data_IF_369707022917
#
_entry.id   IF_369707022917
#
_cell.length_a   1.000
_cell.length_b   1.000
_cell.length_c   1.000
_cell.angle_alpha   90.00
_cell.angle_beta   90.00
_cell.angle_gamma   90.00
#
_symmetry.space_group_name_H-M   'P 1'
#
loop_
_entity.id
_entity.type
_entity.pdbx_description
1 polymer ?
#
# COMPACT_ATOMS: atom_id res chain seq x y z
N UNK A 1 27.40 -5.39 17.49
CA UNK A 1 26.03 -4.50 17.28
C UNK A 1 25.23 -4.70 16.04
N UNK A 2 27.02 -4.22 14.64
CA UNK A 2 26.07 -4.10 13.51
C UNK A 2 26.61 -5.23 12.83
N UNK A 3 26.52 -6.56 12.66
CA UNK A 3 26.76 -7.60 12.47
C UNK A 3 24.91 -8.10 11.82
N UNK A 4 24.59 -8.55 13.28
CA UNK A 4 23.30 -8.77 13.43
C UNK A 4 22.00 -7.49 12.82
N UNK A 5 22.34 -6.37 12.49
CA UNK A 5 21.69 -5.29 12.20
C UNK A 5 21.72 -5.05 10.15
N UNK A 6 23.25 -5.41 10.02
CA UNK A 6 23.22 -5.59 8.31
C UNK A 6 22.78 -7.33 8.39
N UNK A 7 23.01 -8.15 9.02
CA UNK A 7 22.22 -9.70 8.43
C UNK A 7 21.02 -9.60 8.40
N UNK A 8 20.02 -8.29 8.95
CA UNK A 8 18.63 -8.05 8.86
C UNK A 8 18.19 -7.37 8.31
N UNK A 9 19.17 -5.93 7.89
CA UNK A 9 18.65 -5.09 7.23
C UNK A 9 18.66 -5.53 5.60
N UNK A 10 19.87 -6.63 4.81
CA UNK A 10 20.11 -6.70 3.42
C UNK A 10 18.40 -7.72 3.19
N UNK A 11 17.93 -8.35 4.01
CA UNK A 11 16.66 -9.36 3.62
C UNK A 11 15.72 -8.70 3.69
N UNK A 12 15.42 -7.47 4.69
CA UNK A 12 14.35 -6.72 4.89
C UNK A 12 13.97 -5.43 3.41
N UNK A 13 15.24 -5.04 3.37
CA UNK A 13 15.28 -4.16 2.38
C UNK A 13 15.39 -5.03 0.75
N UNK A 14 15.32 -6.04 0.77
CA UNK A 14 14.68 -6.81 -0.76
C UNK A 14 13.37 -7.36 -0.54
N UNK A 15 12.69 -7.74 0.29
CA UNK A 15 11.26 -7.93 0.98
C UNK A 15 10.93 -6.78 0.59
N UNK A 16 10.79 -5.68 1.14
CA UNK A 16 10.01 -3.94 0.49
C UNK A 16 10.14 -4.20 -0.87
N UNK A 17 11.20 -4.21 -1.29
CA UNK A 17 11.44 -3.73 -2.78
C UNK A 17 10.86 -4.87 -3.86
N UNK A 18 10.83 -6.04 -3.59
CA UNK A 18 9.79 -6.81 -3.97
C UNK A 18 8.83 -6.69 -3.95
N UNK A 19 8.26 -6.88 -2.37
CA UNK A 19 6.36 -5.85 -2.67
C UNK A 19 6.29 -4.54 -3.05
N UNK A 20 7.09 -4.02 -2.77
CA UNK A 20 7.00 -2.52 -3.73
C UNK A 20 6.45 -2.57 -5.56
N UNK A 21 7.95 -3.42 -5.99
CA UNK A 21 7.31 -3.87 -7.64
C UNK A 21 6.02 -4.47 -7.62
N UNK A 22 5.72 -5.91 -6.81
CA UNK A 22 4.32 -6.47 -6.90
C UNK A 22 3.23 -5.23 -7.01
N UNK A 23 3.18 -4.70 -6.28
CA UNK A 23 2.25 -3.51 -5.64
C UNK A 23 2.07 -2.84 -6.69
N UNK A 24 3.06 -2.03 -7.47
CA UNK A 24 3.03 -1.24 -8.64
C UNK A 24 2.90 -2.05 -9.68
N UNK A 25 3.23 -3.67 -10.06
CA UNK A 25 2.39 -4.03 -10.63
C UNK A 25 1.37 -4.64 -11.08
N UNK A 26 0.99 -4.60 -9.92
CA UNK A 26 -0.97 -4.83 -9.69
C UNK A 26 -1.45 -3.79 -9.97
N UNK A 27 -1.71 -2.30 -9.60
CA UNK A 27 -1.61 -1.52 -9.60
C UNK A 27 -1.65 -1.04 -11.51
N UNK A 28 -0.79 -1.60 -12.24
CA UNK A 28 -0.72 -1.19 -13.49
C UNK A 28 -1.77 -2.01 -14.70
N UNK A 29 -1.23 -3.01 -14.12
CA UNK A 29 -2.06 -3.83 -14.84
C UNK A 29 -3.36 -4.44 -15.41
N UNK A 30 -3.92 -3.75 -13.70
CA UNK A 30 -5.23 -3.97 -13.47
C UNK A 30 -6.07 -3.47 -13.75
N UNK A 31 -7.24 -4.09 -14.93
CA UNK A 31 -8.35 -3.25 -14.84
C UNK A 31 -9.43 -3.10 -13.93
N UNK A 32 -9.37 -3.92 -13.17
CA UNK A 32 -10.95 -3.90 -11.96
C UNK A 32 -10.14 -2.79 -11.02
N UNK A 33 -10.90 -2.29 -10.05
CA UNK A 33 -11.23 -1.41 -9.02
C UNK A 33 -10.61 -2.13 -7.65
N UNK A 34 -11.30 -3.27 -7.60
CA UNK A 34 -11.17 -4.00 -6.05
C UNK A 34 -9.04 -4.64 -6.18
N UNK A 35 -9.21 -4.93 -7.59
CA UNK A 35 -7.69 -5.31 -7.38
C UNK A 35 -6.89 -4.09 -7.55
N UNK A 36 -7.07 -2.92 -7.89
CA UNK A 36 -6.16 -1.95 -8.02
C UNK A 36 -6.12 -1.31 -6.51
N UNK A 37 -7.04 -1.62 -5.72
CA UNK A 37 -7.13 -0.98 -4.46
C UNK A 37 -6.05 -2.38 -3.37
N UNK A 38 -6.08 -3.04 -3.96
CA UNK A 38 -5.28 -4.07 -3.39
C UNK A 38 -3.73 -3.64 -3.73
N UNK A 39 -3.42 -3.28 -5.00
CA UNK A 39 -1.80 -3.16 -5.16
C UNK A 39 -1.63 -1.65 -4.67
N UNK A 40 -2.45 -1.13 -4.26
CA UNK A 40 -2.17 0.34 -3.41
C UNK A 40 -2.08 0.18 -2.25
N UNK A 41 -2.72 -0.83 -1.63
CA UNK A 41 -2.43 -1.45 -0.29
C UNK A 41 -1.49 -2.05 -0.01
N UNK A 42 -0.74 -2.86 -1.50
CA UNK A 42 0.50 -3.42 -0.98
C UNK A 42 1.29 -2.01 -0.98
N UNK A 43 1.70 -1.14 -1.72
CA UNK A 43 2.75 -0.23 -1.62
C UNK A 43 2.54 0.65 -0.76
N UNK A 44 1.32 1.04 0.36
CA UNK A 44 1.37 1.58 1.34
C UNK A 44 1.99 0.91 2.37
N UNK A 45 1.98 -0.98 2.87
CA UNK A 45 2.45 -1.60 3.29
C UNK A 45 4.17 -1.58 3.26
N UNK A 46 4.85 -1.34 1.66
CA UNK A 46 6.10 -1.72 1.54
C UNK A 46 6.66 -0.07 2.30
N UNK A 47 5.96 0.93 2.07
CA UNK A 47 6.80 2.07 2.56
C UNK A 47 6.19 1.87 4.44
N UNK A 48 4.96 1.38 5.25
CA UNK A 48 5.65 1.31 6.68
C UNK A 48 6.59 0.21 6.47
N UNK A 49 6.37 -0.61 5.87
CA UNK A 49 8.03 -1.50 6.62
C UNK A 49 9.40 -0.96 6.40
N UNK A 50 9.26 0.38 5.61
CA UNK A 50 10.12 0.68 4.91
C UNK A 50 10.71 1.60 6.47
N UNK A 51 9.71 2.44 6.65
CA UNK A 51 9.75 3.31 7.93
C UNK A 51 10.25 2.68 8.96
N UNK A 52 9.52 1.53 9.40
CA UNK A 52 10.15 0.65 10.52
C UNK A 52 11.85 0.44 10.72
N UNK A 53 11.75 -0.52 9.48
CA UNK A 53 13.31 -0.61 9.24
C UNK A 53 14.19 1.09 9.42
N UNK A 54 14.08 1.77 9.05
CA UNK A 54 14.39 3.39 9.34
C UNK A 54 14.77 3.23 10.65
N UNK A 55 13.30 3.26 11.64
CA UNK A 55 13.42 3.28 13.19
C UNK A 55 14.10 2.62 13.53
N UNK A 56 14.06 1.15 13.18
CA UNK A 56 15.29 0.14 13.25
C UNK A 56 16.89 0.73 13.94
N UNK A 57 17.31 1.31 11.94
CA UNK A 57 18.95 1.70 11.62
C UNK A 57 18.80 2.93 12.80
N UNK A 58 17.51 3.76 12.64
CA UNK A 58 17.95 5.19 13.57
C UNK A 58 18.29 5.06 15.06
N UNK A 59 17.68 4.20 15.79
CA UNK A 59 17.28 3.97 17.12
C UNK A 59 16.05 4.71 17.57
N UNK A 60 15.53 5.36 16.33
CA UNK A 60 14.36 6.62 17.12
C UNK A 60 12.98 5.64 17.14
N UNK A 61 12.97 4.57 17.64
CA UNK A 61 11.42 3.18 17.71
C UNK A 61 10.89 3.97 18.36
N UNK A 62 10.61 4.81 19.44
CA UNK A 62 9.35 5.31 19.68
C UNK A 62 8.61 6.43 18.63
N UNK A 63 9.59 7.38 18.06
CA UNK A 63 9.03 8.10 17.00
C UNK A 63 7.90 7.65 16.20
N UNK A 64 8.79 6.25 15.41
CA UNK A 64 8.90 5.91 14.31
C UNK A 64 7.55 4.92 14.53
N UNK A 65 7.62 4.37 15.56
CA UNK A 65 6.49 3.63 16.05
C UNK A 65 4.48 4.04 16.25
N UNK A 66 4.95 5.68 16.58
CA UNK A 66 3.70 6.13 16.90
C UNK A 66 3.02 6.92 15.69
N UNK A 67 4.35 7.19 14.42
CA UNK A 67 4.26 7.31 12.99
C UNK A 67 3.38 6.21 12.33
N UNK A 68 4.08 5.35 12.39
CA UNK A 68 3.62 3.92 11.90
C UNK A 68 2.22 3.58 12.22
N UNK A 69 1.58 3.67 13.76
CA UNK A 69 0.33 3.62 14.66
C UNK A 69 -0.65 4.03 13.88
N UNK A 70 -0.45 6.00 13.84
CA UNK A 70 -1.29 6.79 12.61
C UNK A 70 -1.60 6.23 11.20
N UNK A 71 -0.03 6.17 10.86
CA UNK A 71 -0.56 5.51 9.10
C UNK A 71 -1.77 4.50 8.72
N UNK A 72 -1.22 3.53 9.71
CA UNK A 72 -2.40 2.26 9.84
C UNK A 72 -3.82 2.95 9.97
N UNK A 73 -3.75 3.38 10.87
CA UNK A 73 -5.24 4.17 11.15
C UNK A 73 -5.87 4.76 9.97
N UNK A 74 -4.86 5.46 9.37
CA UNK A 74 -4.96 6.81 8.06
C UNK A 74 -5.48 6.05 7.23
N UNK A 75 -4.64 4.44 6.85
CA UNK A 75 -4.74 3.81 5.95
C UNK A 75 -6.33 2.93 6.14
N UNK A 76 -6.96 2.35 7.20
CA UNK A 76 -7.99 1.50 7.00
C UNK A 76 -9.21 2.40 6.99
N UNK A 77 -8.99 3.96 7.46
CA UNK A 77 -10.23 4.96 6.67
C UNK A 77 -10.13 5.34 4.87
N UNK A 78 -8.94 5.16 4.80
CA UNK A 78 -8.79 5.37 2.98
C UNK A 78 -9.85 4.18 2.40
N UNK A 79 -8.69 3.31 2.37
CA UNK A 79 -9.72 1.77 2.44
C UNK A 79 -10.97 1.61 2.27
N UNK A 80 -11.85 2.11 3.58
CA UNK A 80 -12.82 1.90 4.19
C UNK A 80 -13.96 3.03 3.01
N UNK A 81 -13.50 4.49 2.79
CA UNK A 81 -13.85 5.46 1.72
C UNK A 81 -13.50 4.85 0.34
N UNK A 82 -12.76 4.53 0.05
CA UNK A 82 -12.33 3.53 -1.72
C UNK A 82 -13.27 2.61 -1.88
N UNK A 83 -13.16 1.48 -0.93
CA UNK A 83 -14.15 0.40 -0.76
C UNK A 83 -15.91 0.59 -0.94
N UNK A 84 -16.16 1.66 -0.39
CA UNK A 84 -17.18 2.27 -0.39
C UNK A 84 -17.72 3.06 -2.00
N UNK A 85 -16.82 3.75 -2.40
CA UNK A 85 -16.86 3.74 -3.80
C UNK A 85 -16.69 3.08 -4.65
N UNK A 86 -16.13 1.90 -4.55
CA UNK A 86 -16.06 1.02 -5.27
C UNK A 86 -17.39 0.25 -5.28
N UNK A 87 -18.23 0.02 -4.35
CA UNK A 87 -19.39 -0.55 -3.83
C UNK A 87 -20.45 0.02 -4.65
N UNK A 88 -20.40 1.70 -4.30
CA UNK A 88 -21.06 2.51 -5.27
C UNK A 88 -21.21 2.56 -6.68
N UNK A 89 -19.89 2.26 -7.08
CA UNK A 89 -19.74 2.05 -8.22
C UNK A 89 -20.29 0.85 -9.17
N UNK A 90 -20.19 -0.35 -8.35
CA UNK A 90 -20.81 -1.84 -8.79
C UNK A 90 -22.18 -1.51 -8.90
N UNK A 91 -23.08 -1.04 -8.02
CA UNK A 91 -24.74 -0.80 -8.06
C UNK A 91 -24.93 -0.19 -9.33
N UNK A 92 -24.37 1.20 -10.03
CA UNK A 92 -25.01 1.52 -10.93
C UNK A 92 -24.49 1.03 -11.91
N UNK A 93 -23.03 0.61 -12.10
CA UNK A 93 -22.36 0.21 -13.39
C UNK A 93 -22.22 -1.09 -13.44
N UNK A 94 -22.29 -2.50 -13.00
CA UNK A 94 -23.04 -3.49 -12.53
C UNK A 94 -21.56 -4.39 -12.95
N UNK A 95 -20.38 -3.46 -12.88
CA UNK A 95 -18.46 -3.89 -13.45
C UNK A 95 -17.81 -2.84 -12.65
N UNK A 96 -16.74 -3.89 -11.90
CA UNK A 96 -16.26 -3.39 -11.30
C UNK A 96 -14.83 -2.94 -12.51
N UNK A 97 -14.97 -3.03 -13.76
CA UNK A 97 -13.82 -2.10 -14.93
C UNK A 97 -14.00 -1.13 -14.80
N UNK A 98 -12.39 -0.37 -14.67
CA UNK A 98 -12.45 0.74 -14.96
C UNK A 98 -12.69 1.93 -16.49
N UNK A 99 -12.37 0.77 -17.29
CA UNK A 99 -13.00 0.77 -18.82
C UNK A 99 -14.07 1.59 -19.03
N UNK A 100 -15.45 0.79 -18.17
CA UNK A 100 -15.81 1.20 -18.64
C UNK A 100 -16.88 2.08 -17.49
N UNK A 101 -16.13 2.88 -16.98
CA UNK A 101 -16.22 4.60 -16.38
C UNK A 101 -16.19 5.36 -17.53
N UNK A 102 -15.53 5.10 -18.79
CA UNK A 102 -15.48 6.33 -19.80
C UNK A 102 -16.94 6.67 -20.17
N UNK A 103 -17.58 7.36 -19.75
CA UNK A 103 -18.69 8.24 -20.21
C UNK A 103 -18.74 9.67 -19.93
N UNK A 104 -17.98 9.92 -19.40
CA UNK A 104 -17.29 11.43 -19.36
C UNK A 104 -17.47 12.57 -20.61
N UNK A 105 -18.85 13.09 -20.86
CA UNK A 105 -18.58 13.80 -22.23
C UNK A 105 -17.59 15.40 -22.03
N UNK A 106 -16.79 15.17 -23.12
CA UNK A 106 -15.95 16.43 -23.29
C UNK A 106 -16.93 17.57 -23.73
#
# INVERSE_FOLDING_TARGET
MSAQALTLFWPFCLFIVILFIIGFYCLLVTFNLIRALIGLELLIKAVTLLLVLVGYVTRHEALIQSLVITLIVMEVVIIAVAAGIVLGLHQHNKSLDVRQLRNLKG
#
